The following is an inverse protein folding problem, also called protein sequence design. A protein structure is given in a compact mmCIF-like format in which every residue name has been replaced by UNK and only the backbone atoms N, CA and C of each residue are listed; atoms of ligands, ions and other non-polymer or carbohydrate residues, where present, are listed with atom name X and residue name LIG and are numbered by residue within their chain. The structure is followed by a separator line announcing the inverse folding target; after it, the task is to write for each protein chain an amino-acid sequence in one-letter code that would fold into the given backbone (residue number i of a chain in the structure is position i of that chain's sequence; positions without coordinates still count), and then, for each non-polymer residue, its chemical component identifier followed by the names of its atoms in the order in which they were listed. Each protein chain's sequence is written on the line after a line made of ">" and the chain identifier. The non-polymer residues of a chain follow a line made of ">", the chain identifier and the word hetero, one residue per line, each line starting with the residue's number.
data_IF_994143593498
#
_entry.id   IF_994143593498
#
_cell.length_a   1.000
_cell.length_b   1.000
_cell.length_c   1.000
_cell.angle_alpha   90.00
_cell.angle_beta   90.00
_cell.angle_gamma   90.00
#
_symmetry.space_group_name_H-M   'P 1'
#
loop_
_entity.id
_entity.type
_entity.pdbx_description
1 polymer ?
#
# COMPACT_ATOMS: atom_id res chain seq x y z
N UNK A 1 1.85 23.76 16.29
CA UNK A 1 1.52 22.03 16.25
C UNK A 1 1.51 21.73 18.12
N UNK A 2 0.13 21.15 18.60
CA UNK A 2 0.46 20.85 19.82
C UNK A 2 0.93 19.37 19.94
N UNK A 3 2.05 19.46 20.80
CA UNK A 3 3.42 18.42 21.16
C UNK A 3 2.34 16.60 20.84
N UNK A 4 1.26 16.94 21.20
CA UNK A 4 0.29 15.34 21.43
C UNK A 4 0.17 15.32 19.76
N UNK A 5 0.05 15.94 19.08
CA UNK A 5 -0.66 16.05 17.47
C UNK A 5 0.62 15.23 16.82
N UNK A 6 1.79 15.85 17.19
CA UNK A 6 3.10 15.56 16.89
C UNK A 6 3.78 13.67 17.14
N UNK A 7 3.32 13.93 18.34
CA UNK A 7 3.35 12.34 18.71
C UNK A 7 2.39 11.15 18.30
N UNK A 8 1.48 11.28 17.91
CA UNK A 8 0.39 10.60 16.99
C UNK A 8 0.59 10.80 15.76
N UNK A 9 0.74 11.93 15.01
CA UNK A 9 1.68 11.47 13.52
C UNK A 9 3.08 10.77 13.44
N UNK A 10 3.50 10.74 14.29
CA UNK A 10 5.08 9.75 14.16
C UNK A 10 4.52 8.54 14.41
N UNK A 11 3.45 8.33 15.65
CA UNK A 11 3.32 6.78 15.68
C UNK A 11 2.51 6.30 14.14
N UNK A 12 1.77 7.02 13.81
CA UNK A 12 0.88 6.79 12.45
C UNK A 12 2.40 6.24 11.34
N UNK A 13 3.13 7.71 11.35
CA UNK A 13 4.37 7.47 10.20
C UNK A 13 5.25 5.53 10.44
N UNK A 14 5.21 5.59 11.63
CA UNK A 14 5.93 4.47 11.93
C UNK A 14 5.46 3.02 11.61
N UNK A 15 3.79 2.90 11.99
CA UNK A 15 3.26 1.70 11.69
C UNK A 15 3.09 1.58 9.91
N UNK A 16 2.62 3.16 9.15
CA UNK A 16 3.46 3.25 7.57
C UNK A 16 4.15 2.60 7.35
N UNK A 17 5.21 2.93 7.32
CA UNK A 17 6.49 2.85 6.89
C UNK A 17 6.86 1.49 7.25
N UNK A 18 6.86 0.68 8.67
CA UNK A 18 6.99 -0.95 9.24
C UNK A 18 6.00 -1.57 7.96
N UNK A 19 4.98 -1.06 7.50
CA UNK A 19 3.70 -1.88 6.91
C UNK A 19 4.59 -1.80 5.35
N UNK A 20 5.02 -0.61 4.77
CA UNK A 20 4.84 -0.13 3.59
C UNK A 20 6.03 -0.97 2.86
N UNK A 21 7.47 -1.17 3.93
CA UNK A 21 8.50 -1.44 3.85
C UNK A 21 8.39 -3.06 3.82
N UNK A 22 7.85 -3.18 4.94
CA UNK A 22 7.61 -5.19 4.47
C UNK A 22 6.78 -5.51 3.56
N UNK A 23 5.67 -4.79 2.74
CA UNK A 23 5.02 -5.01 1.47
C UNK A 23 6.30 -4.78 0.42
N UNK A 24 6.89 -3.90 0.14
CA UNK A 24 7.87 -3.72 -0.91
C UNK A 24 8.63 -4.48 -1.25
N UNK A 25 9.55 -4.67 0.37
CA UNK A 25 10.72 -5.76 -0.07
C UNK A 25 10.00 -6.98 -0.42
N UNK A 26 8.78 -7.54 0.32
CA UNK A 26 8.20 -8.54 -0.41
C UNK A 26 8.13 -9.00 -1.61
N UNK A 27 7.56 -7.95 -2.44
CA UNK A 27 7.25 -7.47 -3.60
C UNK A 27 8.36 -7.18 -4.52
N UNK A 28 9.53 -7.11 -3.87
CA UNK A 28 10.61 -6.55 -4.33
C UNK A 28 11.61 -7.99 -4.62
N UNK A 29 11.21 -9.00 -3.46
CA UNK A 29 12.21 -10.45 -3.39
C UNK A 29 11.29 -11.47 -4.19
N UNK A 30 10.27 -11.16 -4.43
CA UNK A 30 9.16 -12.23 -5.00
C UNK A 30 8.63 -11.60 -6.71
N UNK A 31 9.08 -10.71 -6.85
CA UNK A 31 9.09 -9.92 -8.08
C UNK A 31 7.72 -10.98 -9.41
N UNK A 32 8.24 -11.68 -9.31
CA UNK A 32 7.55 -12.98 -10.70
C UNK A 32 6.68 -13.53 -9.73
N UNK A 33 6.40 -13.38 -9.33
CA UNK A 33 5.33 -13.84 -7.89
C UNK A 33 4.59 -12.58 -7.92
N UNK A 34 4.50 -11.40 -7.99
CA UNK A 34 3.65 -9.96 -7.74
C UNK A 34 3.40 -9.78 -9.39
N UNK A 35 4.22 -10.58 -10.42
CA UNK A 35 3.47 -10.18 -11.87
C UNK A 35 2.47 -11.11 -11.87
N UNK A 36 2.41 -12.33 -11.38
CA UNK A 36 1.16 -13.38 -11.34
C UNK A 36 0.26 -13.00 -10.58
N UNK A 37 0.57 -12.38 -9.41
CA UNK A 37 -0.91 -11.24 -8.49
C UNK A 37 -1.22 -10.18 -9.46
N UNK A 38 -0.82 -9.34 -10.23
CA UNK A 38 -1.02 -8.79 -10.75
C UNK A 38 -1.99 -9.03 -12.32
N UNK A 39 -1.27 -10.04 -12.87
CA UNK A 39 -1.64 -10.72 -13.82
C UNK A 39 -3.17 -11.22 -13.65
N UNK A 40 -2.73 -11.87 -12.42
CA UNK A 40 -4.86 -12.02 -12.10
C UNK A 40 -6.05 -10.97 -12.14
N UNK A 41 -5.26 -10.30 -11.72
CA UNK A 41 -6.39 -9.04 -11.46
C UNK A 41 -7.37 -8.53 -13.13
N UNK A 42 -6.62 -8.96 -14.20
CA UNK A 42 -6.78 -8.67 -15.54
C UNK A 42 -6.88 -7.02 -15.87
N UNK A 43 -6.47 -6.41 -15.34
CA UNK A 43 -6.55 -4.88 -15.51
C UNK A 43 -5.33 -4.08 -15.70
N UNK A 44 -4.19 -4.93 -16.34
CA UNK A 44 -3.22 -4.57 -16.82
C UNK A 44 -3.23 -5.37 -18.04
N UNK A 45 -2.50 -4.59 -19.41
CA UNK A 45 -2.35 -5.99 -20.31
C UNK A 45 -0.87 -7.19 -20.04
N UNK A 46 -0.60 -8.47 -20.21
CA UNK A 46 0.00 -9.23 -19.43
C UNK A 46 1.63 -8.79 -20.01
N UNK A 47 2.00 -7.82 -21.46
CA UNK A 47 2.98 -7.54 -21.54
C UNK A 47 3.50 -6.39 -20.91
N UNK A 48 2.73 -5.70 -20.10
CA UNK A 48 2.89 -4.42 -19.06
C UNK A 48 3.37 -4.73 -17.73
N UNK A 49 2.19 -5.97 -17.12
CA UNK A 49 2.20 -6.08 -15.67
C UNK A 49 3.96 -6.34 -15.33
N UNK A 50 5.08 -7.09 -16.34
CA UNK A 50 6.18 -7.05 -15.31
C UNK A 50 7.27 -5.83 -15.72
N UNK A 51 6.78 -4.97 -16.34
CA UNK A 51 7.27 -3.63 -16.05
C UNK A 51 6.42 -2.69 -15.28
N UNK A 52 5.21 -2.99 -14.63
CA UNK A 52 4.55 -2.30 -13.72
C UNK A 52 4.77 -2.82 -11.87
N UNK A 53 4.67 -4.34 -12.09
CA UNK A 53 5.10 -4.70 -10.79
C UNK A 53 6.40 -3.92 -10.58
N UNK A 54 7.09 -3.99 -10.35
CA UNK A 54 8.64 -3.25 -9.74
C UNK A 54 8.35 -1.63 -9.62
N UNK A 55 7.47 -0.79 -10.47
CA UNK A 55 7.26 0.51 -10.90
C UNK A 55 6.49 0.76 -9.25
N UNK A 56 5.50 -0.14 -9.04
CA UNK A 56 4.60 -0.55 -8.28
C UNK A 56 4.88 -0.79 -6.24
N UNK A 57 6.33 -1.52 -6.28
CA UNK A 57 6.77 -2.12 -5.32
C UNK A 57 7.70 -0.30 -5.05
N UNK A 58 8.40 0.16 -5.89
CA UNK A 58 8.90 0.79 -5.75
C UNK A 58 8.69 1.80 -4.88
N UNK A 59 7.30 2.63 -5.78
CA UNK A 59 6.12 3.35 -5.27
C UNK A 59 6.06 3.19 -3.49
N UNK A 60 5.54 1.93 -3.43
CA UNK A 60 5.55 2.37 -2.02
C UNK A 60 6.76 2.02 -1.21
N UNK A 61 7.89 1.58 -1.07
CA UNK A 61 8.80 1.56 -0.64
C UNK A 61 8.95 3.27 -0.77
N UNK A 62 9.37 4.16 -1.57
CA UNK A 62 9.26 5.91 -1.80
C UNK A 62 8.82 6.39 -0.89
N UNK A 63 7.42 6.11 -1.11
CA UNK A 63 6.28 6.44 0.50
C UNK A 63 6.70 6.04 1.64
N UNK A 64 7.19 4.65 1.63
CA UNK A 64 7.60 4.88 2.95
C UNK A 64 8.88 5.87 3.65
N UNK A 65 9.83 5.64 2.88
CA UNK A 65 10.86 6.56 3.41
C UNK A 65 10.50 8.04 3.20
N UNK A 66 10.07 8.24 2.53
CA UNK A 66 9.68 9.63 2.28
C UNK A 66 8.40 10.24 3.83
N UNK A 67 7.55 9.92 4.42
CA UNK A 67 7.11 9.69 5.59
C UNK A 67 8.33 9.73 6.53
N UNK A 68 9.62 8.83 6.50
CA UNK A 68 10.21 9.62 7.97
C UNK A 68 10.98 10.94 7.62
N UNK A 69 10.54 11.58 6.82
CA UNK A 69 11.48 12.46 6.29
C UNK A 69 10.44 14.01 6.64
N UNK A 70 10.55 14.85 7.79
CA UNK A 70 9.03 15.68 7.68
C UNK A 70 8.64 16.73 6.38
N UNK A 71 9.72 17.30 5.92
CA UNK A 71 9.63 18.22 4.35
C UNK A 71 9.17 17.10 3.46
N UNK A 72 8.99 15.63 3.29
CA UNK A 72 8.73 14.92 2.30
C UNK A 72 7.44 14.22 3.14
N UNK A 73 6.82 14.74 4.30
CA UNK A 73 6.37 13.93 4.47
C UNK A 73 4.57 13.23 3.67
N UNK A 74 4.69 14.97 2.91
CA UNK A 74 3.00 15.55 2.42
C UNK A 74 3.10 14.45 0.83
N UNK A 75 4.31 14.47 0.42
CA UNK A 75 4.13 13.81 -0.89
C UNK A 75 4.15 12.48 -0.40
N UNK A 76 4.89 11.98 0.59
CA UNK A 76 4.84 10.61 0.91
C UNK A 76 3.59 10.05 0.80
N UNK A 77 3.07 10.58 1.70
CA UNK A 77 1.48 10.59 2.03
C UNK A 77 0.10 10.12 1.43
N UNK A 78 0.85 11.49 0.13
CA UNK A 78 -0.52 11.44 -0.85
C UNK A 78 0.27 10.33 -2.03
N UNK A 79 1.43 9.87 -2.24
CA UNK A 79 2.04 8.73 -3.30
C UNK A 79 1.42 7.65 -2.62
N UNK A 80 0.94 7.54 -1.01
CA UNK A 80 0.67 5.55 0.02
C UNK A 80 -0.49 5.89 -0.25
N UNK A 81 -1.16 7.31 -0.02
CA UNK A 81 -2.65 6.84 -0.16
C UNK A 81 -3.37 7.10 -1.48
N UNK A 82 -2.53 7.19 -2.75
CA UNK A 82 -3.40 7.01 -3.63
C UNK A 82 -2.98 5.46 -4.29
N UNK A 83 -2.15 4.92 -3.83
CA UNK A 83 -1.93 3.59 -4.08
C UNK A 83 -2.86 2.71 -2.81
N UNK A 84 -2.99 3.18 -1.99
CA UNK A 84 -4.00 2.57 -1.05
C UNK A 84 -5.18 2.41 -1.22
N UNK A 85 -5.53 3.52 -1.61
CA UNK A 85 -6.97 3.74 -2.44
C UNK A 85 -7.21 2.71 -4.15
N UNK A 86 -6.28 2.35 -4.42
CA UNK A 86 -5.80 1.40 -5.73
C UNK A 86 -5.93 0.40 -4.85
N UNK A 87 -5.30 -0.14 -4.13
CA UNK A 87 -5.71 -1.28 -3.73
C UNK A 87 -6.90 -1.63 -3.13
N UNK A 88 -7.32 -0.76 -2.49
CA UNK A 88 -8.78 -1.14 -1.84
C UNK A 88 -10.15 -1.35 -2.52
N UNK A 89 -9.46 -0.77 -3.71
CA UNK A 89 -10.32 -0.72 -4.99
C UNK A 89 -10.72 -1.66 -5.87
N UNK A 90 -9.23 -2.26 -5.46
CA UNK A 90 -8.98 -3.80 -6.12
C UNK A 90 -9.76 -5.20 -5.22
N UNK A 91 -9.57 -4.74 -3.98
CA UNK A 91 -9.87 -6.01 -3.11
C UNK A 91 -11.33 -5.65 -2.73
N UNK A 92 -12.29 -4.37 -2.77
CA UNK A 92 -13.76 -4.36 -3.27
C UNK A 92 -14.12 -5.23 -4.16
N UNK A 93 -13.40 -4.71 -5.30
CA UNK A 93 -13.94 -5.60 -6.85
C UNK A 93 -13.88 -7.08 -6.87
N UNK A 94 -12.82 -7.96 -6.00
CA UNK A 94 -12.47 -8.97 -6.00
C UNK A 94 -12.91 -9.78 -4.92
N UNK A 95 -13.65 -9.06 -3.94
CA UNK A 95 -14.26 -9.40 -2.56
C UNK A 95 -15.28 -10.46 -2.83
N UNK A 96 -14.42 -12.05 -2.24
CA UNK A 96 -15.17 -13.17 -1.56
C UNK A 96 -14.64 -13.88 -3.48
N UNK A 97 -14.14 -13.59 -3.92
CA UNK A 97 -13.43 -14.47 -5.33
C UNK A 97 -12.00 -14.66 -4.75
N UNK A 98 -11.62 -16.24 -4.77
CA UNK A 98 -10.77 -17.24 -4.39
C UNK A 98 -9.35 -16.14 -5.62
N UNK A 99 -8.20 -16.12 -5.51
CA UNK A 99 -7.30 -15.24 -5.89
C UNK A 99 -6.35 -16.67 -5.60
N UNK A 100 -5.84 -16.90 -6.74
CA UNK A 100 -4.58 -18.36 -6.87
C UNK A 100 -3.37 -17.81 -6.44
N UNK A 101 -2.71 -16.63 -6.68
CA UNK A 101 -1.68 -16.26 -6.14
C UNK A 101 -2.13 -15.17 -4.78
N UNK A 102 -2.67 -14.98 -4.52
CA UNK A 102 -2.84 -14.10 -3.39
C UNK A 102 -2.98 -13.01 -3.60
N UNK A 103 -3.53 -12.13 -2.50
CA UNK A 103 -4.00 -10.47 -2.79
C UNK A 103 -3.08 -9.27 -3.18
N UNK A 104 -1.13 -10.03 -3.10
CA UNK A 104 -0.44 -8.83 -3.26
C UNK A 104 -0.04 -8.22 -2.43
N UNK A 105 -0.69 -7.50 -1.03
CA UNK A 105 -0.19 -6.52 0.13
C UNK A 105 0.74 -7.13 0.79
N UNK A 106 0.69 -8.34 1.53
CA UNK A 106 1.13 -9.27 2.23
C UNK A 106 1.47 -10.41 1.93
N UNK A 107 1.00 -10.97 0.92
CA UNK A 107 0.82 -12.84 0.95
C UNK A 107 1.02 -12.70 -0.89
N UNK A 108 2.23 -13.28 -0.95
CA UNK A 108 2.61 -13.45 -2.48
C UNK A 108 2.21 -15.34 -2.50
N UNK A 109 2.00 -15.80 -3.84
CA UNK A 109 1.97 -17.18 -3.59
C UNK A 109 0.70 -18.00 -2.70
N UNK A 110 -0.18 -17.59 -2.28
CA UNK A 110 -0.49 -18.61 -1.22
C UNK A 110 -1.84 -18.06 -2.09
N UNK A 111 -3.04 -19.37 -2.60
CA UNK A 111 -4.14 -19.11 -2.51
C UNK A 111 -4.98 -18.75 -1.18
N UNK A 112 -5.81 -17.57 -1.23
CA UNK A 112 -6.73 -16.95 -0.87
C UNK A 112 -8.13 -15.70 -1.36
N UNK A 113 -8.73 -16.45 -0.06
CA UNK A 113 -10.74 -15.43 -0.36
C UNK A 113 -9.96 -14.20 -0.10
N UNK A 114 -10.20 -12.89 -1.17
CA UNK A 114 -10.62 -11.57 -0.33
C UNK A 114 -11.80 -11.45 0.67
N UNK A 115 -11.34 -11.56 2.05
CA UNK A 115 -12.27 -11.33 3.05
C UNK A 115 -12.62 -10.15 3.80
N UNK A 116 -13.48 -10.23 4.05
CA UNK A 116 -13.82 -8.26 4.99
C UNK A 116 -12.83 -7.87 6.07
N UNK A 117 -11.83 -8.62 6.38
CA UNK A 117 -10.55 -8.32 7.45
C UNK A 117 -9.95 -7.65 6.05
N UNK A 118 -9.50 -7.89 4.85
CA UNK A 118 -8.46 -7.59 4.26
C UNK A 118 -9.17 -5.92 3.70
N UNK A 119 -10.34 -5.70 3.77
CA UNK A 119 -11.00 -4.40 3.13
C UNK A 119 -10.73 -3.55 4.46
N UNK A 120 -11.30 -3.74 5.85
CA UNK A 120 -11.01 -3.53 6.90
C UNK A 120 -9.34 -2.72 7.06
N UNK A 121 -8.56 -3.54 7.10
CA UNK A 121 -7.13 -3.95 6.98
C UNK A 121 -6.98 -1.93 5.90
N UNK A 122 -7.42 -2.40 4.70
CA UNK A 122 -6.60 -1.65 3.70
C UNK A 122 -7.53 -0.72 3.62
N UNK A 123 -8.60 -0.28 4.08
CA UNK A 123 -9.33 1.29 4.26
C UNK A 123 -8.61 1.84 5.86
N UNK A 124 -8.39 0.91 7.04
CA UNK A 124 -7.55 1.37 8.20
C UNK A 124 -6.56 2.31 7.92
N UNK A 125 -5.11 1.30 7.21
CA UNK A 125 -4.43 2.14 6.13
C UNK A 125 -4.37 3.77 5.22
N UNK A 126 -5.40 3.20 4.69
CA UNK A 126 -5.98 4.24 3.98
C UNK A 126 -6.52 5.99 5.15
N UNK A 127 -7.18 5.53 6.40
CA UNK A 127 -7.18 6.58 6.77
C UNK A 127 -5.98 7.03 8.09
N UNK A 128 -5.53 6.14 8.02
CA UNK A 128 -4.10 7.01 8.44
C UNK A 128 -3.25 7.64 7.58
N UNK A 129 -2.96 7.50 6.23
CA UNK A 129 -2.71 8.55 5.28
C UNK A 129 -3.46 9.50 5.34
N UNK A 130 -4.90 9.53 4.98
CA UNK A 130 -5.69 10.88 4.89
C UNK A 130 -5.34 11.90 6.46
N UNK A 131 -5.16 10.74 7.46
CA UNK A 131 -4.61 11.77 9.10
C UNK A 131 -3.92 12.22 8.59
N UNK A 132 -2.45 11.92 8.29
CA UNK A 132 -1.08 12.70 7.63
C UNK A 132 -1.36 13.51 6.95
N UNK A 133 -1.92 13.26 5.61
CA UNK A 133 -2.22 14.53 4.82
C UNK A 133 -3.24 15.85 5.26
N UNK A 134 -3.97 15.61 6.25
CA UNK A 134 -4.80 16.62 6.75
C UNK A 134 -3.68 17.46 7.80
N UNK A 135 -3.25 16.63 8.66
CA UNK A 135 -2.24 17.17 9.45
C UNK A 135 -1.01 18.01 9.07
N UNK A 136 -0.61 17.49 8.24
CA UNK A 136 0.60 17.84 7.50
C UNK A 136 0.22 19.50 6.91
N UNK A 137 -0.95 19.39 6.14
CA UNK A 137 -1.71 20.52 5.26
C UNK A 137 -1.95 21.81 5.69
N UNK A 138 -2.24 21.14 7.19
CA UNK A 138 -2.66 22.29 8.39
C UNK A 138 -1.60 23.05 9.20
N UNK A 139 -0.12 22.19 9.33
CA UNK A 139 0.80 22.78 9.73
C UNK A 139 1.91 23.38 8.84
#
# INVERSE_FOLDING_TARGET
>A
MDKVLVCIEWVFVIILVVIYYKSSVQKINNSYGFVQVLDQYNMLPKSLTPYIAPVVAILELVSALWLLFPSLRLEGAIIGGAMQTLFLLIALINFNKPLKYGCGCFEISLPKVVTIKHIIFNLSLLAIFLTIIIVTFEG
#
